data_IF_727765677375
#
_entry.id   IF_727765677375
#
_cell.length_a   1.000
_cell.length_b   1.000
_cell.length_c   1.000
_cell.angle_alpha   90.00
_cell.angle_beta   90.00
_cell.angle_gamma   90.00
#
_symmetry.space_group_name_H-M   'P 1'
#
loop_
_entity.id
_entity.type
_entity.pdbx_description
1 polymer ?
#
# COMPACT_ATOMS: atom_id res chain seq x y z
N UNK A 1 -14.24 43.51 21.03
CA UNK A 1 -13.77 42.35 21.46
C UNK A 1 -12.62 42.40 22.95
N UNK A 2 -13.07 42.01 23.74
CA UNK A 2 -11.50 42.46 24.85
C UNK A 2 -10.90 40.95 25.06
N UNK A 3 -10.19 40.88 24.31
CA UNK A 3 -9.25 39.60 24.57
C UNK A 3 -9.37 38.98 26.63
N UNK A 4 -9.56 38.50 26.36
CA UNK A 4 -9.74 37.67 28.11
C UNK A 4 -8.36 37.62 28.64
N UNK A 5 -7.70 38.08 28.87
CA UNK A 5 -6.65 37.71 29.72
C UNK A 5 -6.08 37.26 30.70
N UNK A 6 -6.30 35.94 31.16
CA UNK A 6 -6.11 35.23 32.44
C UNK A 6 -4.29 34.93 32.49
N UNK A 7 -4.05 35.37 34.01
CA UNK A 7 -2.95 35.13 34.69
C UNK A 7 -2.28 33.17 34.44
N UNK A 8 -1.51 33.17 33.56
CA UNK A 8 -0.97 31.80 33.89
C UNK A 8 0.45 32.14 33.13
N UNK A 9 0.43 30.60 32.81
CA UNK A 9 2.11 29.89 31.87
C UNK A 9 1.96 29.64 30.26
N UNK A 10 2.93 30.45 29.98
CA UNK A 10 3.20 30.42 28.33
C UNK A 10 3.44 29.06 27.79
N UNK A 11 2.65 28.55 27.09
CA UNK A 11 2.31 27.09 26.80
C UNK A 11 4.42 26.73 25.67
N UNK A 12 4.87 28.21 25.39
CA UNK A 12 6.43 27.85 24.86
C UNK A 12 7.65 27.66 25.53
N UNK A 13 6.86 28.93 26.66
CA UNK A 13 8.33 29.08 27.64
C UNK A 13 8.42 28.94 28.69
N UNK A 14 7.02 28.56 29.62
CA UNK A 14 7.02 28.04 30.93
C UNK A 14 6.89 29.31 31.89
N UNK A 15 6.73 30.62 31.54
CA UNK A 15 7.14 32.33 31.78
C UNK A 15 5.69 32.55 32.33
N UNK A 16 5.22 32.07 33.82
CA UNK A 16 3.92 33.14 34.37
C UNK A 16 3.98 34.63 33.90
N UNK A 17 2.62 34.65 33.60
CA UNK A 17 2.21 36.38 33.27
C UNK A 17 1.37 36.41 33.80
N UNK A 18 1.26 38.01 33.88
CA UNK A 18 -0.19 37.91 34.28
C UNK A 18 -1.50 38.46 33.85
N UNK A 19 -0.78 38.78 31.53
CA UNK A 19 -1.51 39.05 30.66
C UNK A 19 -0.47 37.93 29.35
N UNK A 20 -1.36 36.75 29.11
CA UNK A 20 -0.92 35.68 28.15
C UNK A 20 -2.04 36.15 26.94
N UNK A 21 -1.62 35.99 25.48
CA UNK A 21 -2.32 35.80 24.42
C UNK A 21 -3.08 34.81 24.39
N UNK A 22 -4.17 34.67 23.44
CA UNK A 22 -4.79 33.03 23.52
C UNK A 22 -4.87 33.10 22.07
N UNK A 23 -4.52 31.35 21.53
CA UNK A 23 -4.36 31.38 20.02
C UNK A 23 -5.63 31.72 19.72
N UNK A 24 -5.67 32.71 18.83
CA UNK A 24 -7.12 33.01 17.86
C UNK A 24 -7.67 31.68 17.18
N UNK A 25 -6.37 30.71 17.03
CA UNK A 25 -7.75 29.46 16.03
C UNK A 25 -8.15 28.51 17.27
N UNK A 26 -7.63 27.47 18.20
CA UNK A 26 -8.22 27.09 19.08
C UNK A 26 -9.16 27.56 20.35
N UNK A 27 -8.14 29.38 20.71
CA UNK A 27 -8.11 29.26 22.12
C UNK A 27 -8.19 28.72 22.93
N UNK A 28 -7.17 27.58 22.60
CA UNK A 28 -6.67 26.54 23.96
C UNK A 28 -5.03 26.55 24.26
N UNK A 29 -4.55 27.26 23.60
CA UNK A 29 -3.06 27.67 23.84
C UNK A 29 -2.89 29.33 24.67
N UNK A 30 -1.57 30.06 25.26
CA UNK A 30 -1.90 30.49 25.81
C UNK A 30 -0.08 31.44 25.54
N UNK A 31 0.32 32.41 25.09
CA UNK A 31 1.31 33.19 24.85
C UNK A 31 2.07 34.23 25.58
N UNK A 32 3.34 34.49 25.73
CA UNK A 32 3.74 35.79 25.82
C UNK A 32 3.52 36.70 24.90
N UNK A 33 3.49 36.45 23.74
CA UNK A 33 3.17 37.07 21.99
C UNK A 33 3.31 36.16 21.16
N UNK A 34 3.36 36.99 20.08
CA UNK A 34 3.48 36.32 18.79
C UNK A 34 4.69 35.68 18.59
N UNK A 35 5.82 35.94 19.10
CA UNK A 35 7.13 35.16 19.23
C UNK A 35 6.89 33.85 19.58
N UNK A 36 6.85 33.33 21.19
CA UNK A 36 6.19 32.68 21.62
C UNK A 36 5.29 31.69 21.04
N UNK A 37 4.34 32.31 19.85
CA UNK A 37 3.48 31.13 19.21
C UNK A 37 3.84 30.99 17.84
N UNK A 38 4.31 31.74 17.40
CA UNK A 38 5.26 31.10 16.32
C UNK A 38 6.32 30.27 16.47
N UNK A 39 7.17 29.96 17.50
CA UNK A 39 8.20 29.11 18.09
C UNK A 39 7.14 27.70 18.15
N UNK A 40 6.18 27.74 19.01
CA UNK A 40 5.90 26.69 19.15
C UNK A 40 5.01 26.41 18.21
N UNK A 41 4.23 26.80 17.44
CA UNK A 41 3.19 26.17 16.39
C UNK A 41 3.94 25.25 15.60
N UNK A 42 5.00 24.60 15.47
CA UNK A 42 5.59 23.46 14.60
C UNK A 42 4.74 21.95 15.51
N UNK A 43 4.73 22.09 16.59
CA UNK A 43 4.04 21.16 17.83
C UNK A 43 2.83 21.58 18.21
N UNK A 44 2.21 22.95 18.33
CA UNK A 44 0.48 22.93 18.52
C UNK A 44 0.02 23.23 17.50
N UNK A 45 0.33 23.31 15.88
CA UNK A 45 -0.74 23.26 14.91
C UNK A 45 -1.18 21.69 15.22
N UNK A 46 -0.99 21.21 15.07
CA UNK A 46 -1.23 19.24 15.25
C UNK A 46 -2.35 19.09 15.72
N UNK A 47 -2.57 19.82 17.06
CA UNK A 47 -3.82 20.06 17.80
C UNK A 47 -4.64 21.22 17.53
N UNK A 48 -4.52 21.90 17.07
CA UNK A 48 -4.79 23.44 16.58
C UNK A 48 -5.63 23.41 15.48
N UNK A 49 -5.08 22.74 14.46
CA UNK A 49 -6.06 22.48 12.90
C UNK A 49 -7.01 21.73 12.99
N UNK A 50 -7.93 21.83 12.55
CA UNK A 50 -8.77 20.79 11.55
C UNK A 50 -8.20 19.56 10.96
N UNK A 51 -9.24 18.23 11.25
CA UNK A 51 -8.30 17.38 10.58
C UNK A 51 -8.42 17.13 9.18
N UNK A 52 -8.95 17.85 8.28
CA UNK A 52 -8.64 18.21 6.79
C UNK A 52 -7.88 19.12 6.91
N UNK A 53 -7.43 19.90 6.88
CA UNK A 53 -5.80 20.45 7.06
C UNK A 53 -4.58 20.09 6.97
N UNK A 54 -5.12 18.79 7.97
CA UNK A 54 -3.40 17.97 8.23
C UNK A 54 -3.11 17.29 7.35
N UNK A 55 -1.22 17.79 6.55
CA UNK A 55 -0.65 16.79 6.05
C UNK A 55 -0.71 15.50 6.53
N UNK A 56 0.11 14.40 5.72
CA UNK A 56 -0.01 13.64 6.59
C UNK A 56 1.58 12.99 7.12
N UNK A 57 2.10 13.65 7.07
CA UNK A 57 3.38 14.01 7.99
C UNK A 57 3.10 14.41 9.25
N UNK A 58 2.04 15.78 9.42
CA UNK A 58 0.89 15.86 10.88
C UNK A 58 0.33 15.05 11.43
N UNK A 59 -0.38 14.59 10.66
CA UNK A 59 -1.36 12.79 11.36
C UNK A 59 -0.29 11.67 11.85
N UNK A 60 1.29 11.52 11.03
CA UNK A 60 2.57 10.98 11.84
C UNK A 60 3.00 11.40 13.06
N UNK A 61 2.99 12.72 13.05
CA UNK A 61 3.36 13.66 14.68
C UNK A 61 2.88 13.38 15.99
N UNK A 62 0.98 13.44 15.12
CA UNK A 62 0.38 12.99 16.20
C UNK A 62 0.44 11.60 16.73
N UNK A 63 0.42 10.88 16.35
CA UNK A 63 1.04 9.29 16.11
C UNK A 63 2.13 8.76 16.80
N UNK A 64 3.39 9.93 16.57
CA UNK A 64 4.48 10.02 17.31
C UNK A 64 4.87 10.49 18.45
N UNK A 65 3.68 11.51 18.90
CA UNK A 65 4.17 12.36 20.02
C UNK A 65 2.81 11.33 21.33
N UNK A 66 1.79 10.53 21.11
CA UNK A 66 1.32 10.31 21.87
C UNK A 66 1.13 8.69 21.62
N UNK A 67 2.75 7.84 21.39
CA UNK A 67 3.43 6.56 20.87
C UNK A 67 2.61 5.94 20.45
N UNK A 68 1.40 5.94 19.44
CA UNK A 68 0.67 4.89 18.59
C UNK A 68 1.32 4.81 17.71
N UNK A 69 0.64 3.81 16.90
CA UNK A 69 0.99 3.05 15.61
C UNK A 69 -0.36 4.11 14.39
N UNK A 70 0.65 4.41 13.29
CA UNK A 70 -0.92 4.96 12.53
C UNK A 70 -1.77 4.38 12.49
N UNK A 71 -3.50 5.18 12.18
CA UNK A 71 -4.56 4.13 12.25
C UNK A 71 -4.63 3.34 11.11
N UNK A 72 -5.20 2.12 10.83
CA UNK A 72 -5.15 1.34 9.95
C UNK A 72 -6.09 2.11 8.38
N UNK A 73 -6.46 3.07 8.71
CA UNK A 73 -7.56 3.47 7.69
C UNK A 73 -6.79 4.43 7.66
N UNK A 74 -6.30 5.11 8.00
CA UNK A 74 -5.03 6.55 7.13
C UNK A 74 -4.29 5.56 6.08
N UNK A 75 -4.33 5.34 5.25
CA UNK A 75 -3.97 4.53 3.96
C UNK A 75 -2.86 5.57 3.39
N UNK A 76 -2.79 7.09 3.58
CA UNK A 76 -2.14 7.78 3.08
C UNK A 76 -0.78 7.94 3.68
N UNK A 77 -1.17 8.00 5.27
CA UNK A 77 0.09 7.95 6.23
C UNK A 77 1.19 6.86 5.77
N UNK A 78 -0.01 5.66 5.61
CA UNK A 78 0.61 4.37 6.10
C UNK A 78 1.42 4.13 4.76
N UNK A 79 1.15 4.26 3.63
CA UNK A 79 1.67 4.89 2.53
C UNK A 79 3.21 5.63 2.09
N UNK A 80 3.05 6.95 2.86
CA UNK A 80 3.79 7.70 2.71
C UNK A 80 5.06 7.77 3.31
N UNK A 81 5.16 6.55 4.41
CA UNK A 81 5.71 6.70 5.46
C UNK A 81 6.26 5.24 5.83
N UNK A 82 5.54 4.19 4.45
CA UNK A 82 6.14 3.10 5.08
C UNK A 82 5.88 2.17 5.48
N UNK A 83 4.80 2.00 6.29
CA UNK A 83 3.95 1.10 7.25
C UNK A 83 3.24 0.29 6.38
N UNK A 84 2.95 0.72 5.02
CA UNK A 84 2.19 0.17 4.18
C UNK A 84 2.91 -1.24 3.75
N UNK A 85 4.11 -0.96 3.51
CA UNK A 85 4.99 -1.80 3.19
C UNK A 85 6.07 -2.88 3.90
N UNK A 86 5.66 -2.42 5.31
CA UNK A 86 6.04 -3.19 6.28
C UNK A 86 5.36 -4.87 6.27
N UNK A 87 6.16 -5.73 6.37
CA UNK A 87 5.73 -7.16 6.19
C UNK A 87 5.74 -7.41 7.33
N UNK A 88 6.62 -7.21 8.56
CA UNK A 88 6.51 -7.52 9.78
C UNK A 88 6.00 -6.70 11.02
N UNK A 89 4.90 -6.78 11.52
CA UNK A 89 3.73 -5.80 12.69
C UNK A 89 5.20 -5.19 13.08
N UNK A 90 6.26 -5.90 14.22
CA UNK A 90 7.50 -5.32 14.48
C UNK A 90 7.74 -4.41 13.91
N UNK A 91 8.08 -4.40 12.70
CA UNK A 91 8.70 -3.13 11.68
C UNK A 91 7.85 -1.91 11.74
N UNK A 92 6.75 -1.71 12.04
CA UNK A 92 5.97 -0.67 12.34
C UNK A 92 6.40 0.23 13.76
N UNK A 93 6.14 -0.51 14.64
CA UNK A 93 6.99 0.13 15.46
C UNK A 93 8.32 0.66 15.63
N UNK A 94 8.62 0.03 14.52
CA UNK A 94 10.30 0.29 14.52
C UNK A 94 10.53 1.82 13.26
N UNK A 95 9.55 1.81 12.74
CA UNK A 95 9.08 2.61 11.78
C UNK A 95 8.66 3.94 12.72
N UNK A 96 7.37 3.87 13.86
CA UNK A 96 7.27 5.07 14.70
C UNK A 96 8.61 5.34 15.51
N UNK A 97 9.26 4.27 15.75
CA UNK A 97 10.35 5.40 16.87
C UNK A 97 11.12 5.67 15.98
N UNK A 98 11.83 5.35 15.15
CA UNK A 98 12.66 6.62 13.62
C UNK A 98 11.88 7.93 13.68
N UNK A 99 10.29 8.14 13.54
CA UNK A 99 9.97 9.31 13.36
C UNK A 99 9.77 9.62 14.89
N UNK A 100 9.58 9.62 15.31
CA UNK A 100 9.53 9.55 16.86
C UNK A 100 11.05 10.51 17.66
N UNK A 101 12.19 9.84 17.02
CA UNK A 101 13.36 10.20 16.98
C UNK A 101 13.58 11.88 16.16
N UNK A 102 12.94 11.69 15.06
CA UNK A 102 12.77 13.05 14.49
C UNK A 102 12.00 13.85 14.67
N UNK A 103 10.92 13.67 15.26
CA UNK A 103 9.38 14.66 15.37
C UNK A 103 9.17 14.96 16.72
N UNK A 104 9.47 14.33 17.72
CA UNK A 104 9.48 14.16 19.00
C UNK A 104 10.33 14.72 19.43
N UNK A 105 11.37 14.02 19.34
CA UNK A 105 12.62 14.47 20.43
C UNK A 105 13.67 15.40 19.90
N UNK A 106 14.02 15.07 17.82
CA UNK A 106 14.39 15.91 17.36
C UNK A 106 13.51 17.37 17.17
N UNK A 107 12.61 17.52 18.10
CA UNK A 107 11.60 18.66 17.78
C UNK A 107 11.68 19.43 16.04
N UNK A 108 11.87 18.25 15.20
CA UNK A 108 11.32 18.85 13.78
C UNK A 108 10.29 18.76 13.59
N UNK A 109 9.93 19.76 12.68
CA UNK A 109 8.30 20.47 12.17
C UNK A 109 8.20 19.34 11.22
N UNK A 110 6.91 18.64 11.52
CA UNK A 110 6.21 17.80 10.77
C UNK A 110 6.25 18.44 9.21
N UNK A 111 5.84 19.33 8.76
CA UNK A 111 6.35 20.09 7.42
C UNK A 111 7.41 19.98 6.46
N UNK A 112 8.33 19.76 7.54
CA UNK A 112 9.98 19.36 7.11
C UNK A 112 9.55 17.93 6.50
N UNK A 113 9.19 16.85 6.94
CA UNK A 113 9.03 15.98 6.99
C UNK A 113 8.57 15.74 5.27
N UNK A 114 7.14 16.27 5.55
CA UNK A 114 6.29 16.37 4.13
C UNK A 114 6.95 16.40 2.82
N UNK A 115 7.67 17.83 3.30
CA UNK A 115 8.26 18.37 2.13
C UNK A 115 9.16 17.29 1.53
N UNK A 116 10.05 16.68 2.38
CA UNK A 116 11.61 15.80 1.78
C UNK A 116 10.66 14.58 1.30
N UNK A 117 9.43 14.33 1.88
CA UNK A 117 8.48 13.03 0.97
C UNK A 117 8.39 13.70 -0.43
N UNK A 118 7.60 14.91 -0.43
CA UNK A 118 7.09 15.22 -1.71
C UNK A 118 8.48 15.28 -3.10
N UNK A 119 9.13 15.81 -1.79
CA UNK A 119 10.73 15.95 -3.19
C UNK A 119 11.53 14.54 -3.15
N UNK A 120 11.26 13.59 -3.01
CA UNK A 120 11.76 12.00 -3.01
C UNK A 120 12.87 11.90 -1.78
N UNK A 121 13.29 12.86 -0.98
CA UNK A 121 14.63 13.10 -0.79
C UNK A 121 14.48 12.41 0.87
N UNK A 122 13.28 12.23 1.55
CA UNK A 122 13.16 11.60 2.62
C UNK A 122 14.25 10.60 3.71
N UNK A 123 15.12 9.69 2.60
CA UNK A 123 15.53 8.69 2.93
C UNK A 123 16.70 9.36 3.22
N UNK A 124 17.29 10.34 2.85
CA UNK A 124 18.68 11.13 2.85
C UNK A 124 18.51 11.94 3.97
N UNK A 125 17.03 12.53 3.79
CA UNK A 125 16.69 13.63 5.04
C UNK A 125 17.39 12.87 6.82
N UNK A 126 16.86 11.14 6.73
CA UNK A 126 16.63 11.09 7.75
C UNK A 126 18.41 10.45 8.18
N UNK A 127 18.60 10.09 6.89
CA UNK A 127 20.12 9.73 7.38
C UNK A 127 21.17 11.01 8.27
N UNK A 128 21.21 12.47 7.50
CA UNK A 128 21.31 13.29 7.76
C UNK A 128 21.57 13.95 8.95
N UNK A 129 19.83 13.77 9.50
CA UNK A 129 19.16 13.50 11.32
C UNK A 129 20.29 12.90 11.84
N UNK A 130 20.21 11.86 11.54
CA UNK A 130 20.57 10.85 12.98
C UNK A 130 22.06 10.71 12.56
N UNK A 131 22.68 11.05 11.41
CA UNK A 131 24.55 11.10 11.62
C UNK A 131 24.70 12.08 12.06
N UNK A 132 24.17 13.00 12.75
CA UNK A 132 24.72 14.46 13.24
C UNK A 132 24.62 13.46 15.03
N UNK A 133 23.77 12.79 15.10
CA UNK A 133 23.53 12.36 16.36
C UNK A 133 25.14 10.99 16.74
N UNK A 134 25.65 10.76 18.29
CA UNK A 134 26.45 10.14 18.54
C UNK A 134 25.83 9.16 18.35
N UNK A 135 26.84 7.95 18.00
CA UNK A 135 26.51 6.62 17.73
C UNK A 135 25.31 5.44 18.90
N UNK A 136 26.31 5.65 20.20
CA UNK A 136 25.93 5.11 20.94
C UNK A 136 23.93 5.81 21.34
N UNK A 137 24.05 6.79 21.17
CA UNK A 137 22.49 7.53 20.88
C UNK A 137 21.49 7.59 19.83
N UNK A 138 21.76 6.90 18.67
CA UNK A 138 20.85 6.85 17.62
C UNK A 138 19.83 5.80 18.05
N UNK A 139 19.62 5.69 18.99
CA UNK A 139 18.88 4.07 19.13
C UNK A 139 18.67 2.91 18.15
N UNK A 140 18.23 1.65 18.54
CA UNK A 140 18.14 0.77 17.71
C UNK A 140 17.44 0.96 16.28
N UNK A 141 16.59 2.18 16.21
CA UNK A 141 15.77 2.18 14.63
C UNK A 141 16.44 2.46 13.65
N UNK A 142 17.54 3.19 14.13
CA UNK A 142 18.37 4.02 12.66
C UNK A 142 19.34 2.70 11.90
N UNK A 143 19.88 1.85 12.94
CA UNK A 143 20.67 0.98 12.45
C UNK A 143 19.42 -0.36 11.46
N UNK A 144 18.17 -0.45 12.03
CA UNK A 144 17.58 -1.02 11.39
C UNK A 144 16.92 -0.48 10.11
N UNK A 145 16.69 0.75 10.05
CA UNK A 145 16.42 1.75 8.90
C UNK A 145 17.30 1.51 7.93
N UNK A 146 18.53 1.59 8.23
CA UNK A 146 19.79 1.48 7.17
C UNK A 146 19.46 0.44 6.23
N UNK A 147 19.18 -0.62 6.99
CA UNK A 147 18.79 -2.01 6.11
C UNK A 147 17.39 -1.73 5.34
N UNK A 148 16.33 -1.23 5.57
CA UNK A 148 15.48 -1.52 5.52
C UNK A 148 14.61 -0.38 4.66
N UNK A 149 15.66 0.47 4.13
CA UNK A 149 14.92 1.73 3.26
C UNK A 149 14.26 1.68 2.36
N UNK A 150 14.02 0.81 1.89
CA UNK A 150 13.17 0.29 0.91
C UNK A 150 11.74 0.36 1.45
N UNK A 151 11.26 0.22 2.58
CA UNK A 151 10.04 0.86 3.07
C UNK A 151 9.49 2.31 2.72
N UNK A 152 10.65 2.45 2.75
CA UNK A 152 10.46 4.60 2.68
C UNK A 152 10.65 5.12 0.75
N UNK A 153 11.02 4.19 0.23
CA UNK A 153 11.29 3.94 -1.35
C UNK A 153 10.26 4.94 -1.90
N UNK A 154 10.31 5.65 -3.22
CA UNK A 154 8.87 5.82 -3.80
C UNK A 154 8.50 4.27 -4.24
N UNK A 155 7.13 4.63 -4.61
CA UNK A 155 6.35 3.68 -5.22
C UNK A 155 6.67 3.29 -6.40
N UNK A 156 7.15 2.15 -7.37
CA UNK A 156 7.11 2.01 -8.46
C UNK A 156 6.09 1.94 -9.56
N UNK A 157 4.61 1.89 -8.33
CA UNK A 157 3.37 2.38 -9.19
C UNK A 157 2.93 3.55 -8.97
N UNK A 158 2.93 4.56 -9.36
CA UNK A 158 2.02 5.63 -9.21
C UNK A 158 0.44 5.50 -8.41
N UNK A 159 0.15 5.15 -7.71
CA UNK A 159 -1.16 4.68 -7.11
C UNK A 159 -1.74 5.92 -7.74
N UNK A 160 -2.79 6.18 -8.32
CA UNK A 160 -3.60 7.34 -8.75
C UNK A 160 -4.65 7.38 -7.77
N UNK A 161 -5.06 8.12 -6.43
CA UNK A 161 -5.88 8.09 -5.42
C UNK A 161 -7.54 7.76 -5.89
N UNK A 162 -7.90 7.18 -5.30
CA UNK A 162 -9.31 5.99 -5.86
C UNK A 162 -10.09 6.36 -6.55
N UNK A 163 -10.20 5.76 -7.84
CA UNK A 163 -11.20 5.71 -8.94
C UNK A 163 -12.39 6.29 -8.43
N UNK A 164 -12.68 5.56 -7.39
CA UNK A 164 -13.69 5.81 -6.72
C UNK A 164 -14.00 7.93 -6.05
N UNK A 165 -13.94 8.02 -7.11
CA UNK A 165 -15.20 9.56 -6.52
C UNK A 165 -16.35 9.51 -6.71
N UNK A 166 -17.45 9.82 -6.21
CA UNK A 166 -18.58 9.74 -6.44
C UNK A 166 -19.42 9.82 -7.61
N UNK A 167 -18.79 10.48 -8.58
CA UNK A 167 -19.25 10.52 -9.53
C UNK A 167 -18.68 8.70 -10.31
N UNK A 168 -17.77 8.32 -10.47
CA UNK A 168 -17.16 7.30 -11.16
C UNK A 168 -18.00 6.25 -10.31
N UNK A 169 -18.50 6.53 -9.23
CA UNK A 169 -19.57 4.90 -8.65
C UNK A 169 -20.91 5.48 -9.59
N UNK A 170 -21.09 6.69 -9.53
CA UNK A 170 -22.57 7.20 -10.12
C UNK A 170 -22.98 6.43 -11.58
N UNK A 171 -21.83 6.86 -12.60
CA UNK A 171 -21.67 6.28 -13.84
C UNK A 171 -21.75 5.26 -14.13
N UNK A 172 -20.50 4.24 -13.20
CA UNK A 172 -20.62 2.70 -13.55
C UNK A 172 -22.27 2.19 -13.04
N UNK A 173 -22.54 3.03 -11.90
CA UNK A 173 -24.21 2.09 -11.80
C UNK A 173 -25.20 2.27 -12.69
N UNK A 174 -25.20 4.08 -13.48
CA UNK A 174 -26.32 4.06 -14.82
C UNK A 174 -25.76 2.89 -15.76
N UNK A 175 -23.87 2.56 -16.29
CA UNK A 175 -23.67 1.73 -17.22
C UNK A 175 -23.93 0.03 -16.90
N UNK A 176 -24.26 -0.46 -15.66
CA UNK A 176 -24.29 -1.50 -14.99
C UNK A 176 -25.84 -1.76 -15.04
N UNK A 177 -26.64 -0.81 -15.43
CA UNK A 177 -28.34 -0.77 -15.51
C UNK A 177 -29.11 -0.12 -14.54
N UNK A 178 -28.23 0.36 -13.32
CA UNK A 178 -28.84 1.64 -12.37
C UNK A 178 -29.66 2.52 -12.64
N UNK A 179 -30.72 3.01 -12.07
CA UNK A 179 -31.16 4.78 -12.21
C UNK A 179 -30.83 5.52 -12.26
N UNK A 180 -31.17 6.16 -13.11
CA UNK A 180 -30.20 8.15 -12.93
C UNK A 180 -30.97 8.57 -11.83
N UNK A 181 -31.75 7.92 -10.88
CA UNK A 181 -32.79 9.27 -9.98
C UNK A 181 -32.04 8.57 -8.75
N UNK A 182 -31.56 7.05 -8.80
CA UNK A 182 -30.81 6.63 -7.30
C UNK A 182 -29.99 7.40 -6.64
N UNK A 183 -30.48 7.84 -5.40
CA UNK A 183 -29.42 8.50 -4.64
C UNK A 183 -27.99 7.83 -4.44
N UNK A 184 -26.77 8.68 -4.38
CA UNK A 184 -25.46 7.87 -3.99
C UNK A 184 -25.72 6.96 -2.69
N UNK A 185 -26.14 7.29 -1.51
CA UNK A 185 -26.13 6.64 -0.79
C UNK A 185 -26.66 5.22 -0.49
N UNK A 186 -27.82 5.22 -1.56
CA UNK A 186 -28.48 4.33 -1.55
C UNK A 186 -27.54 3.48 -2.06
N UNK A 187 -27.33 3.81 -3.34
CA UNK A 187 -26.43 3.00 -4.30
C UNK A 187 -25.22 2.02 -3.95
N UNK A 188 -24.55 3.02 -2.58
CA UNK A 188 -23.42 2.36 -1.56
C UNK A 188 -24.08 1.68 -0.90
N UNK A 189 -25.12 1.48 -0.45
CA UNK A 189 -25.75 0.86 0.38
C UNK A 189 -26.24 -0.27 -0.07
N UNK A 190 -26.67 -0.24 -1.36
CA UNK A 190 -27.08 -1.76 -2.53
C UNK A 190 -25.72 -2.71 -2.88
N UNK A 191 -24.32 -1.81 -3.06
CA UNK A 191 -23.50 -2.41 -3.65
C UNK A 191 -22.85 -3.07 -2.47
N UNK A 192 -23.17 -2.42 -1.02
CA UNK A 192 -22.42 -2.71 -0.06
C UNK A 192 -23.23 -4.31 0.89
N UNK A 193 -24.64 -4.35 0.36
CA UNK A 193 -25.61 -5.70 0.51
C UNK A 193 -24.99 -6.87 -0.73
N UNK A 194 -24.48 -6.37 -2.07
CA UNK A 194 -23.92 -7.40 -2.63
C UNK A 194 -22.78 -8.34 -2.02
N UNK A 195 -22.81 -9.69 -2.69
CA UNK A 195 -21.78 -10.68 -3.12
C UNK A 195 -20.16 -10.29 -3.35
N UNK A 196 -19.29 -10.75 -2.39
CA UNK A 196 -17.89 -10.01 -2.66
C UNK A 196 -17.37 -10.25 -4.09
N UNK A 197 -17.95 -11.21 -4.34
CA UNK A 197 -17.32 -11.28 -6.04
C UNK A 197 -18.48 -10.27 -7.06
N UNK A 198 -19.42 -10.02 -6.66
CA UNK A 198 -20.37 -8.86 -6.93
C UNK A 198 -19.81 -7.66 -6.89
N UNK A 199 -19.06 -7.38 -5.80
CA UNK A 199 -18.06 -5.97 -5.33
C UNK A 199 -17.35 -6.11 -6.37
N UNK A 200 -16.48 -6.69 -6.43
CA UNK A 200 -15.30 -7.19 -7.00
C UNK A 200 -15.79 -6.80 -9.02
N UNK A 201 -16.41 -7.65 -9.01
CA UNK A 201 -16.82 -7.09 -10.73
C UNK A 201 -17.10 -5.81 -11.13
N UNK A 202 -18.43 -5.42 -9.85
CA UNK A 202 -18.79 -3.63 -10.43
C UNK A 202 -17.51 -3.12 -10.00
N UNK A 203 -16.14 -3.10 -9.27
CA UNK A 203 -15.17 -2.21 -8.70
C UNK A 203 -14.52 -2.41 -10.56
N UNK A 204 -13.85 -3.33 -10.49
CA UNK A 204 -13.61 -3.43 -12.07
C UNK A 204 -14.22 -2.57 -13.21
N UNK A 205 -15.05 -2.97 -13.49
CA UNK A 205 -16.32 -2.04 -14.60
C UNK A 205 -15.82 -0.59 -13.64
N UNK A 206 -15.83 -0.16 -12.83
CA UNK A 206 -15.55 0.91 -12.57
C UNK A 206 -14.26 1.35 -13.26
N UNK A 207 -12.88 0.56 -13.66
CA UNK A 207 -12.14 0.59 -13.48
C UNK A 207 -12.14 0.68 -14.99
N UNK A 208 -12.19 -0.13 -15.21
CA UNK A 208 -12.24 -0.03 -17.04
C UNK A 208 -13.33 1.05 -17.30
N UNK A 209 -13.98 1.89 -17.11
CA UNK A 209 -14.80 2.97 -17.20
C UNK A 209 -13.80 4.64 -16.92
N UNK A 210 -13.12 4.13 -16.00
CA UNK A 210 -12.16 5.82 -15.44
C UNK A 210 -10.54 5.59 -16.74
N UNK A 211 -10.83 6.59 -17.56
CA UNK A 211 -10.03 7.06 -18.73
C UNK A 211 -8.33 7.51 -18.03
N UNK A 212 -7.91 6.61 -18.67
CA UNK A 212 -6.29 6.89 -17.94
C UNK A 212 -6.23 6.05 -17.14
N UNK A 213 -6.89 5.23 -16.52
CA UNK A 213 -6.48 3.81 -15.44
C UNK A 213 -5.65 3.13 -16.06
N UNK A 214 -4.58 2.25 -15.07
CA UNK A 214 -3.46 1.67 -15.65
C UNK A 214 -3.90 0.49 -14.70
N UNK A 215 -3.85 -0.55 -14.33
CA UNK A 215 -4.14 -1.56 -13.52
C UNK A 215 -2.93 -1.50 -12.85
N UNK A 216 -1.96 -2.16 -11.68
CA UNK A 216 -0.88 -2.48 -11.27
C UNK A 216 -0.99 -4.01 -9.93
N UNK A 217 0.07 -4.29 -9.82
CA UNK A 217 -0.15 -5.17 -9.31
C UNK A 217 0.07 -5.27 -7.73
N UNK A 218 -0.39 -3.90 -7.18
CA UNK A 218 -1.20 -3.33 -6.14
C UNK A 218 -2.79 -3.39 -5.82
N UNK A 219 -3.31 -3.79 -7.30
CA UNK A 219 -4.95 -3.88 -7.06
C UNK A 219 -5.18 -5.41 -7.37
N UNK A 220 -5.76 -5.77 -6.17
CA UNK A 220 -6.46 -7.16 -6.22
C UNK A 220 -7.06 -8.32 -7.52
N UNK A 221 -7.68 -6.99 -8.08
CA UNK A 221 -7.64 -6.82 -9.57
C UNK A 221 -6.67 -7.43 -10.67
N UNK A 222 -5.89 -7.24 -10.40
CA UNK A 222 -4.82 -7.32 -11.65
C UNK A 222 -4.53 -9.00 -11.21
N UNK A 223 -4.92 -9.83 -10.12
CA UNK A 223 -5.34 -11.12 -10.05
C UNK A 223 -6.16 -11.78 -10.71
N UNK A 224 -7.31 -11.36 -10.27
CA UNK A 224 -8.62 -11.74 -10.12
C UNK A 224 -9.29 -11.47 -11.26
N UNK A 225 -8.64 -10.86 -12.60
CA UNK A 225 -9.15 -10.40 -14.10
C UNK A 225 -7.67 -11.21 -14.69
N UNK A 226 -6.76 -11.71 -14.24
CA UNK A 226 -5.91 -12.18 -15.42
C UNK A 226 -4.70 -11.73 -15.84
N UNK A 227 -4.72 -10.27 -15.10
CA UNK A 227 -3.39 -9.41 -15.91
C UNK A 227 -2.21 -10.28 -15.10
N UNK A 228 -1.61 -10.84 -14.13
CA UNK A 228 -1.12 -11.32 -13.95
C UNK A 228 -0.48 -12.42 -14.55
N UNK A 229 -1.33 -12.76 -15.52
CA UNK A 229 -0.79 -13.70 -16.27
C UNK A 229 -0.07 -13.61 -17.65
N UNK A 230 -0.54 -11.97 -18.24
CA UNK A 230 0.54 -11.25 -18.69
C UNK A 230 2.44 -11.06 -18.53
N UNK A 231 3.07 -10.70 -19.36
CA UNK A 231 4.44 -10.88 -20.01
C UNK A 231 4.62 -9.51 -20.07
N UNK A 232 4.06 -9.31 -20.41
CA UNK A 232 4.35 -7.76 -21.14
C UNK A 232 3.32 -6.33 -21.05
N UNK A 233 3.86 -5.39 -21.13
CA UNK A 233 3.07 -4.03 -20.57
C UNK A 233 1.42 -3.91 -22.27
N UNK A 234 1.87 -4.71 -23.29
CA UNK A 234 1.33 -4.53 -24.36
C UNK A 234 0.18 -5.47 -24.22
N UNK A 235 0.67 -6.92 -23.55
CA UNK A 235 -0.06 -7.92 -24.00
C UNK A 235 -1.49 -7.23 -22.44
N UNK A 236 -0.78 -6.69 -21.59
CA UNK A 236 -1.83 -6.29 -20.33
C UNK A 236 -2.87 -5.11 -21.20
N UNK A 237 -1.80 -4.62 -22.11
CA UNK A 237 -2.67 -3.26 -22.73
C UNK A 237 -4.07 -3.81 -24.15
N UNK A 238 -3.44 -5.09 -24.35
CA UNK A 238 -4.46 -5.63 -25.11
C UNK A 238 -5.67 -6.45 -24.69
N UNK A 239 -5.54 -6.93 -23.27
CA UNK A 239 -6.41 -7.67 -22.45
C UNK A 239 -7.67 -6.82 -21.82
N UNK A 240 -7.09 -5.44 -21.68
CA UNK A 240 -7.49 -4.35 -20.69
C UNK A 240 -8.58 -4.05 -22.01
N UNK A 241 -8.05 -3.56 -22.86
CA UNK A 241 -9.14 -3.26 -24.85
C UNK A 241 -10.09 -3.98 -24.47
N UNK A 242 -9.83 -5.74 -24.55
CA UNK A 242 -10.87 -6.81 -24.72
C UNK A 242 -11.55 -6.55 -23.56
N UNK A 243 -11.30 -6.31 -22.27
CA UNK A 243 -12.61 -6.56 -21.49
C UNK A 243 -12.92 -4.75 -21.25
N UNK A 244 -12.41 -3.71 -21.63
CA UNK A 244 -13.75 -2.72 -21.98
C UNK A 244 -14.31 -3.04 -23.63
N UNK A 245 -13.89 -3.93 -24.58
CA UNK A 245 -15.09 -4.43 -25.83
C UNK A 245 -16.19 -5.18 -25.07
N UNK A 246 -15.70 -6.30 -24.51
CA UNK A 246 -16.69 -6.55 -23.61
C UNK A 246 -17.90 -6.47 -22.48
N UNK A 247 -17.43 -5.50 -21.67
CA UNK A 247 -18.31 -4.97 -20.83
C UNK A 247 -19.70 -3.78 -21.50
N UNK A 248 -18.74 -3.52 -23.16
CA UNK A 248 -19.83 -2.66 -23.13
C UNK A 248 -20.60 -3.81 -24.61
N UNK A 249 -20.48 -4.92 -24.84
CA UNK A 249 -21.29 -6.07 -25.60
C UNK A 249 -22.17 -6.83 -25.09
N UNK A 250 -22.04 -7.27 -23.44
CA UNK A 250 -22.97 -7.93 -22.74
C UNK A 250 -23.12 -7.19 -21.24
N UNK A 251 -24.13 -7.55 -20.97
CA UNK A 251 -25.04 -6.81 -19.49
C UNK A 251 -24.12 -6.99 -18.42
N UNK A 252 -24.12 -6.71 -17.37
CA UNK A 252 -23.60 -6.44 -16.13
C UNK A 252 -23.82 -7.77 -15.77
N UNK A 253 -24.87 -8.21 -15.53
CA UNK A 253 -25.46 -9.64 -14.87
C UNK A 253 -24.12 -10.59 -15.55
N UNK A 254 -24.64 -10.65 -17.13
CA UNK A 254 -23.36 -11.53 -17.50
C UNK A 254 -22.63 -11.81 -17.19
N UNK A 255 -21.85 -10.38 -17.40
CA UNK A 255 -20.38 -10.29 -17.14
C UNK A 255 -20.31 -11.13 -15.65
N UNK A 256 -20.67 -10.91 -14.56
CA UNK A 256 -21.19 -10.93 -13.26
C UNK A 256 -21.21 -12.51 -13.00
N UNK A 257 -21.80 -12.58 -14.03
CA UNK A 257 -21.92 -14.38 -13.99
C UNK A 257 -20.97 -15.28 -14.48
N UNK A 258 -20.21 -14.67 -14.90
CA UNK A 258 -19.34 -15.23 -16.30
C UNK A 258 -18.03 -15.44 -15.34
N UNK A 259 -17.77 -14.14 -14.36
CA UNK A 259 -16.71 -14.01 -13.30
C UNK A 259 -16.77 -15.27 -12.09
N UNK A 260 -18.24 -15.15 -11.97
CA UNK A 260 -18.38 -16.03 -10.47
C UNK A 260 -18.45 -17.53 -10.66
N UNK A 261 -18.89 -17.88 -12.19
CA UNK A 261 -19.00 -19.79 -12.68
C UNK A 261 -17.19 -19.55 -13.17
N UNK A 262 -16.37 -19.11 -13.20
CA UNK A 262 -14.75 -18.95 -13.76
C UNK A 262 -14.86 -19.27 -15.21
N UNK A 263 -16.17 -18.44 -15.94
CA UNK A 263 -16.30 -18.84 -17.12
C UNK A 263 -15.85 -18.14 -18.14
N UNK A 264 -14.98 -17.00 -17.81
CA UNK A 264 -14.58 -15.73 -18.47
C UNK A 264 -14.12 -16.65 -19.97
N UNK A 265 -13.31 -16.78 -19.96
CA UNK A 265 -12.76 -18.03 -21.08
C UNK A 265 -13.87 -17.96 -22.19
N UNK A 266 -14.56 -18.79 -22.11
CA UNK A 266 -16.21 -19.20 -22.76
C UNK A 266 -16.69 -17.82 -23.04
N UNK A 267 -16.85 -17.25 -22.23
CA UNK A 267 -18.05 -15.09 -22.80
C UNK A 267 -16.70 -14.50 -23.75
N UNK A 268 -15.94 -14.42 -23.39
CA UNK A 268 -14.79 -13.82 -24.43
C UNK A 268 -14.91 -14.48 -25.60
N UNK A 269 -14.59 -15.71 -25.64
CA UNK A 269 -15.34 -16.36 -26.94
C UNK A 269 -16.13 -16.39 -27.71
N UNK A 270 -17.23 -16.74 -27.10
CA UNK A 270 -18.64 -16.33 -27.54
C UNK A 270 -18.79 -14.85 -28.35
N UNK A 271 -18.46 -13.93 -27.32
CA UNK A 271 -17.81 -12.54 -27.87
C UNK A 271 -17.01 -11.90 -29.17
N UNK A 272 -16.00 -13.02 -29.78
CA UNK A 272 -15.43 -12.87 -30.49
C UNK A 272 -14.08 -12.10 -30.33
N UNK A 273 -13.66 -12.67 -28.59
CA UNK A 273 -12.61 -11.80 -28.55
C UNK A 273 -11.51 -13.08 -27.29
N UNK A 274 -11.24 -13.99 -28.38
CA UNK A 274 -10.90 -15.27 -27.38
C UNK A 274 -9.48 -15.05 -26.95
N UNK A 275 -9.07 -15.21 -25.71
CA UNK A 275 -8.31 -15.49 -25.37
C UNK A 275 -7.08 -16.59 -25.47
N UNK A 276 -5.84 -16.21 -25.91
CA UNK A 276 -5.32 -17.28 -26.11
C UNK A 276 -3.83 -17.34 -25.33
N UNK A 277 -3.00 -16.27 -24.25
CA UNK A 277 -2.46 -16.83 -23.40
C UNK A 277 -2.33 -17.59 -22.30
N UNK A 278 -1.79 -18.95 -22.77
CA UNK A 278 -1.94 -19.82 -21.48
C UNK A 278 -1.86 -19.56 -20.01
N UNK A 279 -1.13 -18.52 -19.60
CA UNK A 279 -0.82 -18.16 -18.22
C UNK A 279 -2.32 -17.35 -17.40
N UNK A 280 -2.80 -16.54 -18.74
CA UNK A 280 -3.98 -16.01 -18.74
C UNK A 280 -5.34 -17.36 -18.47
N UNK A 281 -5.56 -17.60 -19.14
CA UNK A 281 -6.26 -18.80 -19.21
C UNK A 281 -6.25 -19.74 -17.97
N UNK A 282 -4.87 -20.08 -17.62
CA UNK A 282 -4.78 -20.55 -16.06
C UNK A 282 -5.30 -19.96 -14.84
N UNK A 283 -5.12 -18.35 -14.77
CA UNK A 283 -5.65 -17.70 -13.97
C UNK A 283 -7.05 -17.84 -13.96
N UNK A 284 -7.77 -17.50 -15.51
CA UNK A 284 -9.24 -17.50 -15.45
C UNK A 284 -10.16 -18.90 -15.23
N UNK A 285 -9.29 -19.67 -15.15
CA UNK A 285 -9.94 -21.06 -15.06
C UNK A 285 -10.22 -21.33 -13.75
N UNK A 286 -10.21 -21.05 -12.60
CA UNK A 286 -10.51 -20.90 -11.21
C UNK A 286 -10.93 -19.47 -10.66
N UNK A 287 -10.47 -18.76 -11.02
CA UNK A 287 -10.91 -17.43 -10.67
C UNK A 287 -12.64 -17.06 -10.34
N UNK A 288 -13.27 -16.58 -9.55
CA UNK A 288 -12.50 -16.30 -8.52
C UNK A 288 -12.00 -17.09 -6.91
N UNK A 289 -12.60 -18.38 -7.34
CA UNK A 289 -12.56 -19.14 -6.10
C UNK A 289 -11.74 -20.26 -5.64
N UNK A 290 -10.52 -20.20 -7.02
CA UNK A 290 -9.19 -21.19 -7.01
C UNK A 290 -8.42 -20.59 -7.73
N UNK A 291 -6.99 -20.17 -7.04
CA UNK A 291 -6.18 -20.03 -8.00
C UNK A 291 -4.81 -20.73 -7.68
N UNK A 292 -4.10 -21.15 -8.50
CA UNK A 292 -2.55 -21.08 -7.92
C UNK A 292 -1.70 -20.11 -7.29
N UNK A 293 -1.62 -20.81 -5.67
CA UNK A 293 -0.24 -19.35 -5.35
C UNK A 293 1.06 -18.85 -5.49
N UNK A 294 0.94 -19.12 -7.16
CA UNK A 294 2.04 -18.72 -7.70
C UNK A 294 1.78 -17.43 -8.20
N UNK A 295 0.39 -17.35 -8.42
CA UNK A 295 0.27 -15.65 -8.71
C UNK A 295 0.01 -14.83 -7.98
N UNK A 296 -0.12 -15.14 -6.36
CA UNK A 296 -0.77 -14.76 -5.13
C UNK A 296 1.14 -14.06 -5.40
N UNK A 297 2.06 -15.23 -5.14
CA UNK A 297 3.62 -15.01 -5.16
C UNK A 297 3.90 -13.45 -5.87
N UNK A 298 3.60 -13.98 -7.44
CA UNK A 298 3.67 -12.82 -8.44
C UNK A 298 3.04 -11.15 -8.42
N UNK A 299 2.13 -11.28 -7.87
CA UNK A 299 1.19 -10.00 -7.00
C UNK A 299 2.45 -9.34 -6.21
N UNK A 300 2.56 -9.92 -4.98
CA UNK A 300 3.43 -9.79 -3.77
C UNK A 300 4.69 -9.63 -4.09
N UNK A 301 5.60 -10.01 -5.07
CA UNK A 301 7.06 -10.49 -5.66
C UNK A 301 7.26 -8.33 -6.29
N UNK A 302 5.76 -8.15 -6.85
CA UNK A 302 5.94 -6.78 -8.20
C UNK A 302 5.10 -5.66 -7.34
N UNK A 303 4.32 -6.06 -6.71
CA UNK A 303 3.39 -4.59 -6.12
C UNK A 303 3.74 -4.05 -4.55
N UNK A 304 4.09 -2.95 -4.77
CA UNK A 304 4.71 -2.14 -3.44
C UNK A 304 4.41 -2.48 -1.86
N UNK A 305 2.58 -2.31 -2.19
CA UNK A 305 1.64 -2.62 -1.03
C UNK A 305 1.18 -3.91 -0.59
N UNK A 306 1.98 -5.46 -1.30
CA UNK A 306 1.09 -6.45 -0.47
C UNK A 306 1.65 -6.74 0.58
N UNK A 307 0.22 -7.76 1.36
CA UNK A 307 1.02 -8.12 2.71
C UNK A 307 1.26 -9.49 2.14
N UNK A 308 2.24 -10.00 2.66
CA UNK A 308 2.39 -11.66 3.03
C UNK A 308 1.07 -12.61 3.29
N UNK A 309 0.45 -13.41 2.60
CA UNK A 309 -0.71 -14.20 2.60
C UNK A 309 -0.46 -15.49 3.03
N UNK A 310 -0.71 -16.17 3.69
CA UNK A 310 -0.54 -17.79 4.45
C UNK A 310 -0.24 -18.46 3.20
N UNK A 311 -0.77 -18.87 1.99
CA UNK A 311 -0.25 -19.33 0.67
C UNK A 311 1.22 -19.16 0.40
N UNK A 312 1.78 -17.92 0.36
CA UNK A 312 2.57 -17.61 0.08
C UNK A 312 3.92 -17.62 0.95
N UNK A 313 3.83 -17.57 2.01
CA UNK A 313 4.59 -17.61 3.52
C UNK A 313 4.93 -18.84 3.35
N UNK A 314 4.03 -20.29 3.29
CA UNK A 314 4.22 -21.73 3.15
C UNK A 314 5.07 -21.95 2.16
N UNK A 315 4.39 -21.67 0.89
CA UNK A 315 4.95 -22.27 -0.30
C UNK A 315 6.17 -22.30 -0.87
N UNK A 316 6.44 -20.73 -0.55
CA UNK A 316 7.37 -20.14 -1.20
C UNK A 316 8.62 -19.97 -0.55
N UNK A 317 8.44 -20.20 0.91
CA UNK A 317 9.70 -20.67 1.91
C UNK A 317 9.65 -18.96 2.79
N UNK A 318 8.98 -18.22 2.87
CA UNK A 318 9.12 -16.60 3.44
C UNK A 318 9.15 -17.04 4.99
N UNK A 319 8.07 -18.33 5.10
CA UNK A 319 8.36 -19.08 6.86
C UNK A 319 9.28 -19.05 7.32
N UNK A 320 10.32 -19.30 6.58
CA UNK A 320 11.96 -19.00 7.11
C UNK A 320 12.41 -18.34 7.41
N UNK A 321 12.28 -17.15 7.17
CA UNK A 321 12.59 -15.72 6.93
C UNK A 321 13.08 -15.11 8.19
N UNK A 322 12.38 -16.34 9.65
CA UNK A 322 12.89 -15.83 10.91
C UNK A 322 11.90 -15.66 11.69
N UNK A 323 11.78 -15.22 12.32
CA UNK A 323 10.69 -14.73 13.92
C UNK A 323 10.21 -13.10 13.49
N UNK A 324 9.01 -13.27 13.43
CA UNK A 324 8.15 -11.96 12.84
C UNK A 324 7.99 -11.38 14.02
N UNK A 325 8.49 -11.67 15.54
CA UNK A 325 9.05 -10.72 16.07
C UNK A 325 10.23 -9.78 16.12
N UNK A 326 11.17 -10.55 14.95
CA UNK A 326 12.74 -10.01 15.06
C UNK A 326 12.73 -9.13 14.08
N UNK A 327 13.79 -7.81 14.03
CA UNK A 327 13.82 -6.89 13.25
C UNK A 327 14.79 -6.96 12.07
N UNK A 328 15.35 -8.70 12.42
CA UNK A 328 15.94 -8.68 11.24
C UNK A 328 14.88 -9.23 9.86
N UNK A 329 13.66 -10.05 10.24
CA UNK A 329 12.95 -10.60 9.31
C UNK A 329 12.55 -9.82 8.17
N UNK A 330 12.30 -8.90 8.53
CA UNK A 330 11.97 -7.66 7.42
C UNK A 330 12.99 -7.96 6.30
N UNK A 331 13.62 -7.49 6.32
CA UNK A 331 15.26 -7.26 5.36
C UNK A 331 15.63 -8.78 4.82
N UNK A 332 15.04 -9.64 5.76
CA UNK A 332 15.56 -11.22 4.77
C UNK A 332 14.05 -11.53 4.00
N UNK A 333 12.78 -11.24 4.37
CA UNK A 333 11.67 -11.09 3.63
C UNK A 333 11.89 -10.33 2.27
N UNK A 334 11.81 -8.80 2.46
CA UNK A 334 12.34 -7.97 0.97
C UNK A 334 13.83 -8.87 0.18
N UNK A 335 14.84 -9.38 0.80
CA UNK A 335 15.93 -9.75 0.15
C UNK A 335 15.00 -11.46 -0.72
N UNK A 336 13.83 -12.08 -0.12
CA UNK A 336 13.50 -12.98 -0.94
C UNK A 336 12.68 -12.58 -1.85
N UNK A 337 11.49 -11.61 -1.69
CA UNK A 337 10.94 -11.20 -2.40
C UNK A 337 11.80 -10.32 -3.63
N UNK A 338 12.55 -10.19 -3.37
CA UNK A 338 13.69 -9.37 -4.59
C UNK A 338 14.18 -10.45 -5.72
N UNK A 339 14.21 -11.85 -4.92
CA UNK A 339 14.70 -12.88 -5.61
C UNK A 339 13.18 -13.74 -6.71
N UNK A 340 12.34 -13.64 -6.16
CA UNK A 340 10.91 -14.08 -6.78
C UNK A 340 10.79 -13.00 -7.67
N UNK A 341 10.69 -11.60 -7.58
CA UNK A 341 10.65 -10.56 -8.60
C UNK A 341 11.66 -10.61 -9.74
N UNK A 342 13.29 -10.98 -9.52
CA UNK A 342 13.76 -11.51 -10.65
C UNK A 342 13.27 -12.56 -11.18
N UNK A 343 13.00 -13.74 -10.62
CA UNK A 343 12.13 -14.89 -11.30
C UNK A 343 10.98 -14.46 -12.37
N UNK A 344 10.18 -13.62 -12.22
CA UNK A 344 9.27 -13.24 -12.59
C UNK A 344 9.18 -12.15 -13.62
N UNK A 345 10.30 -11.82 -13.62
CA UNK A 345 10.64 -10.80 -14.80
C UNK A 345 12.08 -10.92 -15.64
N UNK A 346 12.39 -12.17 -15.57
CA UNK A 346 13.06 -13.01 -16.23
C UNK A 346 11.93 -12.81 -17.86
N UNK A 347 13.22 -13.29 -18.92
CA UNK A 347 12.75 -13.09 -20.46
C UNK A 347 11.51 -14.52 -20.76
N UNK A 348 12.17 -15.50 -20.28
CA UNK A 348 11.98 -16.71 -20.23
C UNK A 348 11.29 -17.50 -18.65
N UNK A 349 10.72 -15.89 -17.94
CA UNK A 349 10.07 -16.75 -16.70
C UNK A 349 8.78 -17.25 -16.90
N UNK A 350 8.39 -18.27 -16.29
CA UNK A 350 7.54 -19.36 -16.17
C UNK A 350 6.60 -19.60 -14.98
N UNK A 351 5.39 -18.48 -14.75
CA UNK A 351 5.16 -19.06 -13.64
C UNK A 351 4.73 -20.30 -13.00
N UNK A 352 3.95 -21.38 -14.22
CA UNK A 352 3.64 -22.82 -13.94
C UNK A 352 4.62 -23.56 -13.85
N UNK A 353 6.12 -23.25 -14.15
CA UNK A 353 7.13 -24.23 -13.79
C UNK A 353 7.62 -23.89 -12.58
N UNK A 354 7.36 -22.56 -11.73
CA UNK A 354 7.60 -22.46 -10.61
C UNK A 354 6.76 -22.90 -9.38
N UNK A 355 5.75 -22.83 -9.82
CA UNK A 355 4.70 -23.29 -9.19
C UNK A 355 4.77 -25.01 -8.86
N UNK A 356 5.53 -25.76 -10.43
CA UNK A 356 5.54 -27.07 -10.09
C UNK A 356 6.66 -27.42 -8.96
N UNK A 357 7.86 -26.40 -10.04
CA UNK A 357 9.20 -26.49 -8.88
C UNK A 357 8.89 -26.52 -7.30
N UNK A 358 7.79 -25.62 -6.55
CA UNK A 358 7.26 -25.66 -5.85
C UNK A 358 6.60 -27.12 -5.31
N UNK A 359 5.88 -27.72 -5.51
CA UNK A 359 5.27 -28.48 -5.35
C UNK A 359 6.05 -30.01 -5.41
N UNK A 360 7.37 -30.01 -6.14
CA UNK A 360 8.39 -31.05 -5.62
C UNK A 360 9.87 -30.63 -4.87
N UNK A 361 9.36 -29.64 -4.19
CA UNK A 361 10.69 -29.65 -3.04
C UNK A 361 11.70 -28.87 -3.87
N UNK A 362 11.91 -28.37 -4.98
CA UNK A 362 12.68 -27.59 -5.63
C UNK A 362 13.19 -26.33 -6.30
N UNK A 363 12.13 -25.39 -5.36
CA UNK A 363 12.07 -24.02 -5.31
C UNK A 363 13.42 -23.79 -5.39
N UNK A 364 14.95 -23.81 -5.19
CA UNK A 364 15.93 -22.98 -5.05
C UNK A 364 16.76 -23.56 -6.56
N UNK A 365 16.64 -24.93 -6.59
CA UNK A 365 16.92 -25.19 -8.13
C UNK A 365 16.68 -24.54 -9.14
N UNK A 366 15.87 -24.54 -8.73
CA UNK A 366 14.35 -23.61 -10.40
C UNK A 366 14.87 -22.21 -10.58
N UNK A 367 15.12 -21.79 -9.10
CA UNK A 367 15.27 -20.10 -9.36
C UNK A 367 16.86 -20.00 -9.26
N UNK A 368 17.77 -21.12 -9.31
CA UNK A 368 18.84 -20.83 -9.38
C UNK A 368 19.11 -20.82 -11.91
N UNK A 369 18.19 -21.93 -12.11
CA UNK A 369 18.04 -21.96 -13.28
C UNK A 369 18.02 -20.68 -14.01
N UNK A 370 17.04 -19.87 -14.05
CA UNK A 370 16.22 -18.67 -13.99
C UNK A 370 16.84 -17.61 -13.62
N UNK A 371 17.05 -17.38 -12.26
CA UNK A 371 18.11 -15.62 -11.88
C UNK A 371 19.25 -16.48 -10.90
N UNK A 372 20.21 -15.39 -11.34
CA UNK A 372 21.14 -15.74 -10.45
C UNK A 372 20.63 -14.85 -8.56
N UNK A 373 21.13 -16.55 -7.90
CA UNK A 373 20.07 -16.80 -6.58
C UNK A 373 21.72 -16.84 -5.75
N UNK A 374 22.03 -16.65 -4.93
CA UNK A 374 22.91 -16.86 -4.08
C UNK A 374 22.76 -17.55 -2.88
N UNK A 375 23.39 -18.95 -2.63
CA UNK A 375 23.40 -19.64 -1.29
C UNK A 375 22.90 -19.71 -0.48
N UNK A 376 22.73 -18.44 0.21
CA UNK A 376 22.08 -17.79 1.29
C UNK A 376 20.62 -18.07 1.43
N UNK A 377 19.94 -17.72 0.46
CA UNK A 377 18.66 -18.60 0.14
C UNK A 377 18.37 -19.78 -0.19
N UNK A 378 19.17 -20.80 -0.01
CA UNK A 378 18.93 -22.33 0.07
C UNK A 378 18.18 -22.84 1.00
N UNK A 379 18.34 -22.48 2.62
CA UNK A 379 17.59 -22.83 3.31
C UNK A 379 15.97 -21.49 3.66
N UNK A 380 16.23 -20.42 2.72
CA UNK A 380 14.85 -20.21 2.84
C UNK A 380 13.88 -20.70 1.87
N UNK A 381 14.32 -21.84 0.80
CA UNK A 381 13.34 -21.90 -0.26
C UNK A 381 13.23 -23.23 -0.20
N UNK A 382 13.06 -23.84 0.97
CA UNK A 382 12.45 -25.06 1.73
C UNK A 382 10.79 -25.13 2.09
N UNK A 383 10.05 -25.77 1.44
CA UNK A 383 9.17 -25.77 1.77
C UNK A 383 8.41 -27.20 2.39
N UNK A 384 7.13 -27.46 2.61
CA UNK A 384 6.66 -28.23 3.58
C UNK A 384 6.29 -29.67 2.49
N UNK A 385 6.73 -29.23 0.59
CA UNK A 385 6.53 -30.68 -0.19
C UNK A 385 7.49 -31.18 -0.52
N UNK A 386 7.55 -32.78 -0.99
CA UNK A 386 8.31 -33.48 -0.90
C UNK A 386 9.80 -33.25 -1.53
#
# INVERSE_FOLDING_TARGET
MQRRQQPGECDHCDTEQSSLSVCSGCHNAWYCGAECQKAHWKSHRIWCLHPSKLTSADRLAIAAYKDFLPNEHDIQVLRDYGFARAQVPRSENWLLGLFQGIIKYGQVDPRVIHRQWLAGTLIDYIKSFYEKIPAYARGDYYPWFLKNQHLLGPPKFTNTSPVSNEDSIQKTWLFTGGLASDKLDGIKSQIQGWSKEKQQAFRFVLFLLHTGFQLSPDHSEWVDFGFCGCTTRDEEAKLWDSYVKLVKKVSFENFYAAYNSSSFSALFLENGLAITNPFVLDVLSGTPHVKKSVWDLKQFALGDYQKLIPSVTIDYGFMNCGDLESPEAENIIHSLRQVYGRIFMAPDADPLKLHEACLQGKLFLYAQQVAQVDAKFAPLMKNIYP
#
